data_IF_350490115267
#
_entry.id   IF_350490115267
#
_cell.length_a   1.000
_cell.length_b   1.000
_cell.length_c   1.000
_cell.angle_alpha   90.00
_cell.angle_beta   90.00
_cell.angle_gamma   90.00
#
_symmetry.space_group_name_H-M   'P 1'
#
loop_
_entity.id
_entity.type
_entity.pdbx_description
1 polymer ?
#
# COMPACT_ATOMS: atom_id res chain seq x y z
N UNK A 1 -17.96 9.34 -8.67
CA UNK A 1 -17.65 9.01 -7.21
C UNK A 1 -18.15 10.08 -5.83
N UNK A 2 -18.51 11.30 -6.79
CA UNK A 2 -19.45 11.59 -5.14
C UNK A 2 -20.75 11.03 -5.27
N UNK A 3 -21.27 10.39 -6.08
CA UNK A 3 -22.80 9.28 -5.75
C UNK A 3 -22.13 8.09 -5.36
N UNK A 4 -20.87 7.49 -5.42
CA UNK A 4 -20.29 6.33 -4.68
C UNK A 4 -19.99 6.85 -3.46
N UNK A 5 -19.41 8.04 -2.83
CA UNK A 5 -19.56 8.55 -1.78
C UNK A 5 -20.63 8.38 -0.67
N UNK A 6 -21.50 8.90 -1.21
CA UNK A 6 -22.91 9.13 -1.11
C UNK A 6 -23.77 6.95 -0.84
N UNK A 7 -23.71 6.68 -1.73
CA UNK A 7 -23.99 5.41 -1.93
C UNK A 7 -22.94 4.52 -0.74
N UNK A 8 -21.84 4.77 -0.41
CA UNK A 8 -20.99 3.81 0.09
C UNK A 8 -21.51 4.38 1.96
N UNK A 9 -21.67 5.36 2.19
CA UNK A 9 -22.38 5.60 3.42
C UNK A 9 -24.27 5.73 3.85
N UNK A 10 -24.40 5.49 2.95
CA UNK A 10 -26.05 4.91 3.01
C UNK A 10 -26.28 3.45 3.88
N UNK A 11 -27.22 3.86 4.47
CA UNK A 11 -27.57 2.34 5.67
C UNK A 11 -27.89 1.27 5.08
N UNK A 12 -28.21 0.81 3.55
CA UNK A 12 -28.61 -0.25 2.59
C UNK A 12 -26.94 -1.02 2.55
N UNK A 13 -27.27 -1.96 3.35
CA UNK A 13 -25.98 -2.82 3.12
C UNK A 13 -25.53 -3.44 1.51
N UNK A 14 -26.63 -3.51 0.68
CA UNK A 14 -26.22 -3.66 -0.15
C UNK A 14 -25.98 -2.03 -1.36
N UNK A 15 -26.30 -1.51 -1.29
CA UNK A 15 -25.76 -0.01 -1.93
C UNK A 15 -24.51 -0.22 -1.07
N UNK A 16 -23.92 -0.16 0.22
CA UNK A 16 -22.87 -0.20 0.67
C UNK A 16 -21.40 -1.08 0.01
N UNK A 17 -21.86 -2.32 -0.33
CA UNK A 17 -21.18 -3.49 -0.64
C UNK A 17 -20.85 -2.82 -2.21
N UNK A 18 -21.80 -2.65 -3.20
CA UNK A 18 -22.29 -2.25 -4.53
C UNK A 18 -20.75 -0.93 -4.91
N UNK A 19 -20.88 0.11 -3.90
CA UNK A 19 -20.01 1.03 -3.75
C UNK A 19 -18.77 0.60 -3.78
N UNK A 20 -18.52 0.26 -2.53
CA UNK A 20 -17.22 -0.87 -2.00
C UNK A 20 -16.54 -1.53 -3.66
N UNK A 21 -17.43 -2.41 -4.34
CA UNK A 21 -16.94 -3.28 -5.29
C UNK A 21 -16.72 -1.99 -6.48
N UNK A 22 -17.30 -1.08 -6.63
CA UNK A 22 -17.22 0.24 -7.78
C UNK A 22 -16.08 1.03 -7.57
N UNK A 23 -15.83 0.86 -6.15
CA UNK A 23 -14.39 1.85 -6.11
C UNK A 23 -13.42 0.61 -6.17
N UNK A 24 -13.15 -0.43 -5.88
CA UNK A 24 -12.56 -1.30 -6.15
C UNK A 24 -11.92 -0.88 -7.24
N UNK A 25 -13.02 -1.13 -8.24
CA UNK A 25 -12.93 -1.69 -10.13
C UNK A 25 -12.16 -0.61 -10.10
N UNK A 26 -12.95 0.89 -10.11
CA UNK A 26 -12.17 2.03 -10.04
C UNK A 26 -10.76 2.33 -10.15
N UNK A 27 -10.37 1.71 -8.43
CA UNK A 27 -8.69 1.67 -7.99
C UNK A 27 -8.21 0.76 -8.74
N UNK A 28 -8.46 0.15 -9.29
CA UNK A 28 -7.83 -0.99 -10.05
C UNK A 28 -6.70 -0.70 -11.18
N UNK A 29 -7.11 0.76 -11.92
CA UNK A 29 -6.78 1.89 -13.10
C UNK A 29 -5.69 3.00 -12.12
N UNK A 30 -4.42 2.76 -12.52
CA UNK A 30 -3.63 4.22 -12.10
C UNK A 30 -4.37 5.00 -12.18
N UNK A 31 -5.35 5.73 -13.41
CA UNK A 31 -5.72 6.41 -13.83
C UNK A 31 -7.09 6.64 -12.34
N UNK A 32 -7.92 6.05 -12.70
CA UNK A 32 -9.09 5.68 -11.63
C UNK A 32 -8.61 5.96 -10.19
N UNK A 33 -7.41 5.17 -9.67
CA UNK A 33 -6.97 5.23 -8.36
C UNK A 33 -6.45 6.72 -8.34
N UNK A 34 -5.97 7.42 -9.60
CA UNK A 34 -5.22 9.13 -9.10
C UNK A 34 -6.74 9.53 -9.18
N UNK A 35 -7.95 9.84 -9.55
CA UNK A 35 -8.67 10.40 -9.49
C UNK A 35 -9.55 9.97 -8.52
N UNK A 36 -9.45 8.94 -7.94
CA UNK A 36 -10.33 8.17 -5.99
C UNK A 36 -9.51 9.54 -5.25
N UNK A 37 -8.17 9.04 -5.40
CA UNK A 37 -7.66 9.57 -4.16
C UNK A 37 -7.65 11.33 -4.20
N UNK A 38 -7.61 11.84 -5.34
CA UNK A 38 -7.60 13.59 -5.55
C UNK A 38 -8.94 13.63 -5.28
N UNK A 39 -10.20 13.39 -5.71
CA UNK A 39 -11.46 13.54 -5.12
C UNK A 39 -11.79 13.92 -4.14
N UNK A 40 -12.20 15.04 -3.52
CA UNK A 40 -12.71 16.14 -2.65
C UNK A 40 -13.30 15.09 -1.68
N UNK A 41 -13.90 13.65 -1.93
CA UNK A 41 -14.71 13.03 -0.97
C UNK A 41 -13.89 11.95 -0.66
N UNK A 42 -12.54 12.03 -0.84
CA UNK A 42 -11.37 10.95 -0.61
C UNK A 42 -11.28 10.71 0.78
N UNK A 43 -11.35 11.61 1.63
CA UNK A 43 -11.05 11.09 2.91
C UNK A 43 -12.34 10.97 3.45
N UNK A 44 -13.60 11.10 3.07
CA UNK A 44 -14.73 10.79 3.61
C UNK A 44 -14.95 9.49 3.57
N UNK A 45 -14.78 8.71 2.29
CA UNK A 45 -14.34 7.41 1.71
C UNK A 45 -13.22 6.41 2.25
N UNK A 46 -12.25 7.27 2.52
CA UNK A 46 -11.30 6.45 3.84
C UNK A 46 -11.96 6.00 4.84
N UNK A 47 -12.55 7.09 5.61
CA UNK A 47 -13.21 7.12 6.53
C UNK A 47 -14.60 6.06 6.52
N UNK A 48 -15.17 6.11 5.82
CA UNK A 48 -16.24 5.49 5.62
C UNK A 48 -15.99 3.86 5.71
N UNK A 49 -14.92 3.59 4.70
CA UNK A 49 -14.31 2.50 4.59
C UNK A 49 -13.55 1.74 5.65
N UNK A 50 -12.78 2.59 6.57
CA UNK A 50 -12.40 2.33 8.02
C UNK A 50 -13.23 1.53 8.41
N UNK A 51 -14.58 2.72 9.05
CA UNK A 51 -15.98 2.32 9.58
C UNK A 51 -16.79 0.88 9.14
N UNK A 52 -16.81 0.35 7.83
CA UNK A 52 -17.39 -0.64 7.40
C UNK A 52 -16.52 -2.06 7.56
N UNK A 53 -15.35 -1.82 8.32
CA UNK A 53 -14.35 -2.99 8.42
C UNK A 53 -15.35 -3.97 9.74
N UNK A 54 -15.73 -2.77 10.47
CA UNK A 54 -16.60 -3.47 12.06
C UNK A 54 -18.09 -3.21 11.13
N UNK A 55 -18.70 -3.70 10.50
CA UNK A 55 -20.37 -3.57 9.66
C UNK A 55 -20.54 -5.18 10.33
N UNK A 56 -22.16 -4.74 10.92
CA UNK A 56 -22.44 -6.46 11.58
C UNK A 56 -22.78 -7.35 10.66
N UNK A 57 -22.47 -7.00 9.04
CA UNK A 57 -22.34 -8.14 8.12
C UNK A 57 -21.26 -8.56 7.51
N UNK A 58 -20.54 -9.57 7.74
CA UNK A 58 -19.42 -9.72 7.38
C UNK A 58 -18.76 -9.86 5.64
N UNK A 59 -19.46 -9.46 4.93
CA UNK A 59 -19.60 -9.79 3.49
C UNK A 59 -19.34 -8.01 3.14
N UNK A 60 -20.05 -6.90 3.90
CA UNK A 60 -20.09 -5.73 4.06
C UNK A 60 -18.01 -5.39 4.38
N UNK A 61 -17.96 -5.84 5.59
CA UNK A 61 -16.73 -5.85 6.13
C UNK A 61 -15.58 -6.46 5.32
N UNK A 62 -15.91 -7.10 4.77
CA UNK A 62 -14.84 -7.82 3.38
C UNK A 62 -14.83 -7.10 2.54
N UNK A 63 -15.92 -6.34 1.66
CA UNK A 63 -15.70 -5.44 0.35
C UNK A 63 -15.14 -4.33 0.98
N UNK A 64 -15.32 -3.80 2.07
CA UNK A 64 -14.17 -2.19 2.72
C UNK A 64 -12.53 -2.99 2.75
N UNK A 65 -12.12 -3.80 3.40
CA UNK A 65 -11.42 -4.50 3.53
C UNK A 65 -10.60 -5.21 1.98
N UNK A 66 -11.07 -5.46 1.32
CA UNK A 66 -10.59 -5.84 -0.31
C UNK A 66 -10.46 -4.52 -0.85
N UNK A 67 -10.95 -3.13 -0.76
CA UNK A 67 -11.30 -2.24 -1.74
C UNK A 67 -9.95 -1.26 -0.87
N UNK A 68 -9.77 -1.38 0.42
CA UNK A 68 -8.75 -0.92 0.95
C UNK A 68 -7.27 -1.76 0.47
N UNK A 69 -6.80 -2.90 0.06
CA UNK A 69 -6.42 -3.64 -0.11
C UNK A 69 -5.67 -2.95 -1.83
N UNK A 70 -7.01 -3.20 -2.33
CA UNK A 70 -6.71 -2.37 -4.18
C UNK A 70 -6.26 -1.26 -4.12
N UNK A 71 -6.77 -0.14 -3.13
CA UNK A 71 -6.19 1.35 -2.58
C UNK A 71 -4.62 1.10 -2.63
N UNK A 72 -4.67 -0.14 -1.73
CA UNK A 72 -2.80 0.32 -0.97
C UNK A 72 -2.18 -0.68 -1.80
N UNK A 73 -2.10 -1.70 -3.31
CA UNK A 73 -1.85 -2.27 -4.00
C UNK A 73 -1.21 -0.92 -5.32
N UNK A 74 -1.37 0.46 -4.98
CA UNK A 74 -0.50 1.55 -6.28
C UNK A 74 0.16 2.33 -4.73
N UNK A 75 1.52 2.58 -5.61
CA UNK A 75 1.90 3.52 -4.55
C UNK A 75 1.41 4.60 -3.80
N UNK A 76 0.88 5.79 -4.57
CA UNK A 76 -0.32 7.01 -3.74
C UNK A 76 -1.38 6.75 -2.46
N UNK A 77 -1.46 5.12 -3.12
CA UNK A 77 -2.91 4.73 -2.20
C UNK A 77 -2.17 4.15 -0.33
N UNK A 78 -1.08 3.73 -1.13
CA UNK A 78 -0.01 2.88 0.30
C UNK A 78 0.40 3.82 0.75
N UNK A 79 1.05 5.01 0.23
CA UNK A 79 1.51 6.28 0.97
C UNK A 79 0.23 6.91 1.76
N UNK A 80 -1.22 7.41 1.09
CA UNK A 80 -2.20 7.99 1.83
C UNK A 80 -3.08 6.75 2.88
N UNK A 81 -3.23 5.24 2.60
CA UNK A 81 -3.79 4.89 3.54
C UNK A 81 -2.82 4.92 4.81
N UNK A 82 -1.19 4.31 5.11
CA UNK A 82 -0.50 4.60 5.78
C UNK A 82 -0.15 6.08 6.68
N UNK A 83 -0.88 7.03 6.14
CA UNK A 83 -1.00 8.20 6.95
C UNK A 83 -2.50 8.12 7.32
N UNK A 84 -3.08 7.76 7.23
CA UNK A 84 -4.88 7.51 8.02
C UNK A 84 -5.12 7.30 9.24
N UNK A 85 -5.02 7.35 10.00
CA UNK A 85 -5.24 6.58 11.60
C UNK A 85 -6.44 5.80 11.56
N UNK A 86 -7.35 5.91 11.19
CA UNK A 86 -8.93 5.35 11.14
C UNK A 86 -8.92 4.21 10.31
N UNK A 87 -8.16 4.12 9.29
CA UNK A 87 -7.99 3.00 8.24
C UNK A 87 -6.77 2.11 9.14
N UNK A 88 -5.71 2.61 9.30
CA UNK A 88 -4.64 1.45 9.99
C UNK A 88 -5.61 1.03 11.64
N UNK A 89 -5.56 1.58 12.11
CA UNK A 89 -6.60 1.52 13.78
C UNK A 89 -7.73 0.57 13.13
N UNK A 90 -8.53 0.61 12.57
CA UNK A 90 -9.39 -0.46 11.63
C UNK A 90 -8.89 -1.33 11.66
N UNK A 91 -8.15 -1.82 10.50
CA UNK A 91 -7.25 -2.98 9.89
C UNK A 91 -6.69 -4.02 11.28
N UNK A 92 -5.87 -3.11 12.28
CA UNK A 92 -5.13 -3.59 13.33
C UNK A 92 -6.40 -4.30 14.38
N UNK A 93 -7.96 -3.56 14.30
CA UNK A 93 -8.67 -4.43 15.30
C UNK A 93 -9.06 -5.78 14.60
N UNK A 94 -9.36 -5.77 13.52
CA UNK A 94 -9.47 -6.79 12.78
C UNK A 94 -8.67 -8.05 12.69
N UNK A 95 -7.37 -7.52 12.43
CA UNK A 95 -6.06 -8.59 12.49
C UNK A 95 -5.91 -9.41 13.66
N UNK A 96 -6.52 -8.51 15.21
CA UNK A 96 -6.46 -9.14 16.48
C UNK A 96 -7.83 -9.90 17.53
N UNK A 97 -8.74 -9.42 16.37
CA UNK A 97 -10.00 -10.24 16.84
C UNK A 97 -10.08 -11.26 16.00
N UNK A 98 -10.65 -12.31 17.21
CA UNK A 98 -10.52 -13.91 17.09
C UNK A 98 -11.79 -14.43 16.52
N UNK A 99 -12.99 -13.75 16.99
CA UNK A 99 -14.31 -13.97 15.95
C UNK A 99 -14.59 -13.00 14.81
N UNK A 100 -14.04 -13.52 13.53
CA UNK A 100 -14.10 -12.23 12.41
C UNK A 100 -13.88 -13.55 11.24
N UNK A 101 -14.80 -12.56 10.13
CA UNK A 101 -14.46 -14.05 8.86
C UNK A 101 -13.37 -13.74 8.49
N UNK A 102 -12.65 -15.21 8.20
CA UNK A 102 -11.34 -15.25 7.77
C UNK A 102 -10.89 -15.03 6.31
N UNK A 103 -11.61 -14.49 5.77
CA UNK A 103 -11.37 -13.94 4.59
C UNK A 103 -11.13 -12.56 4.69
N UNK A 104 -12.33 -12.13 5.56
CA UNK A 104 -11.98 -10.23 5.92
C UNK A 104 -10.56 -10.22 6.97
N UNK A 105 -10.24 -11.34 7.39
CA UNK A 105 -9.01 -11.25 8.49
C UNK A 105 -7.62 -11.21 7.70
N UNK A 106 -7.58 -11.81 6.28
CA UNK A 106 -6.62 -12.44 5.17
C UNK A 106 -6.67 -11.07 4.83
N UNK A 107 -7.68 -10.69 3.94
CA UNK A 107 -7.44 -9.09 3.61
C UNK A 107 -6.82 -7.84 4.24
N UNK A 108 -7.19 -7.50 5.54
CA UNK A 108 -6.96 -6.72 6.42
C UNK A 108 -5.28 -7.13 6.99
N UNK A 109 -4.67 -8.05 7.38
CA UNK A 109 -3.36 -8.66 7.13
C UNK A 109 -2.61 -8.60 6.34
N UNK A 110 -3.20 -8.64 4.78
CA UNK A 110 -2.24 -8.30 3.51
C UNK A 110 -2.10 -7.26 3.42
N UNK A 111 -3.14 -6.45 3.67
CA UNK A 111 -2.99 -4.96 3.83
C UNK A 111 -2.30 -4.30 4.48
N UNK A 112 -2.39 -4.70 5.59
CA UNK A 112 -1.26 -3.79 6.95
C UNK A 112 0.52 -4.49 6.42
N UNK A 113 0.37 -6.19 5.48
CA UNK A 113 1.63 -5.45 5.77
C UNK A 113 2.21 -5.11 3.73
N UNK A 114 1.28 -4.56 3.17
CA UNK A 114 1.86 -3.61 2.31
C UNK A 114 1.60 -2.46 2.83
N UNK A 115 1.35 -1.57 3.59
CA UNK A 115 1.32 -0.53 4.71
C UNK A 115 2.48 -0.31 5.41
N UNK A 116 3.33 -1.64 6.30
CA UNK A 116 4.34 -1.36 6.71
C UNK A 116 5.47 -0.23 5.58
N UNK A 117 6.04 0.28 6.95
CA UNK A 117 7.53 1.16 6.57
C UNK A 117 8.41 0.17 6.03
N UNK A 118 9.27 0.48 4.99
CA UNK A 118 10.63 0.17 4.64
C UNK A 118 11.41 0.14 6.04
N UNK A 119 12.17 -1.03 6.07
CA UNK A 119 13.02 -1.09 7.37
C UNK A 119 14.54 0.04 7.11
N UNK A 120 15.16 0.44 8.00
CA UNK A 120 16.22 0.75 7.46
C UNK A 120 17.51 -0.01 6.96
N UNK A 121 17.83 0.40 5.68
CA UNK A 121 18.52 -0.42 4.94
C UNK A 121 20.16 -0.51 6.11
N UNK A 122 20.91 -1.90 5.58
CA UNK A 122 22.05 -2.03 6.36
C UNK A 122 22.90 -1.26 5.82
N UNK A 123 24.20 -0.83 6.49
CA UNK A 123 25.19 -0.41 5.88
C UNK A 123 25.43 -0.62 4.29
N UNK A 124 25.42 -0.04 3.28
CA UNK A 124 26.45 -0.33 2.24
C UNK A 124 27.60 -0.79 2.06
N UNK A 125 28.25 -2.03 2.19
CA UNK A 125 29.71 -2.06 1.49
C UNK A 125 30.45 -0.93 0.51
N UNK A 126 31.20 -0.90 0.62
CA UNK A 126 32.00 0.55 -0.27
C UNK A 126 33.78 -0.03 0.10
N UNK A 127 33.81 -0.64 -1.52
CA UNK A 127 35.59 -0.94 -1.94
C UNK A 127 35.97 0.60 -2.92
N UNK A 128 37.18 0.76 -2.13
CA UNK A 128 37.97 1.91 -3.06
C UNK A 128 38.80 1.10 -4.36
N UNK A 129 38.44 1.72 -5.47
CA UNK A 129 38.50 0.81 -6.78
C UNK A 129 40.43 1.61 -7.58
N UNK A 130 40.33 3.23 -6.88
CA UNK A 130 40.44 4.15 -7.50
C UNK A 130 40.70 4.97 -6.64
N UNK A 131 42.12 6.11 -7.05
CA UNK A 131 41.66 7.46 -5.90
C UNK A 131 40.15 8.16 -6.26
N UNK A 132 39.05 8.08 -7.39
CA UNK A 132 38.62 8.66 -8.24
C UNK A 132 37.33 7.69 -8.15
N UNK A 133 37.56 6.49 -7.81
CA UNK A 133 36.48 5.54 -8.19
C UNK A 133 36.35 4.72 -6.86
N UNK A 134 34.54 4.54 -6.28
CA UNK A 134 34.58 3.63 -5.43
C UNK A 134 32.96 2.09 -5.88
N UNK A 135 33.34 1.51 -5.87
CA UNK A 135 32.29 0.65 -5.54
C UNK A 135 31.64 0.41 -4.82
N UNK A 136 29.76 -0.02 -4.98
CA UNK A 136 29.18 0.55 -3.73
C UNK A 136 28.23 -0.30 -3.71
N UNK A 137 27.95 -1.58 -2.94
CA UNK A 137 27.19 -2.70 -3.39
C UNK A 137 26.49 -2.40 -1.76
N UNK A 138 25.02 -2.95 -2.03
CA UNK A 138 23.79 -3.43 -0.64
C UNK A 138 22.95 -4.68 -0.71
N UNK A 139 22.66 -5.09 0.22
CA UNK A 139 21.56 -5.65 0.05
C UNK A 139 20.31 -5.53 -0.19
N UNK A 140 19.44 -6.03 -1.18
CA UNK A 140 18.31 -5.22 -1.54
C UNK A 140 17.38 -5.52 -0.65
N UNK A 141 16.25 -4.66 -0.09
CA UNK A 141 14.93 -4.56 0.23
C UNK A 141 13.75 -4.85 -0.55
N UNK A 142 13.52 -6.48 -0.45
CA UNK A 142 12.22 -6.88 -0.76
C UNK A 142 10.88 -6.58 -0.16
N UNK A 143 9.99 -5.49 -0.95
CA UNK A 143 8.76 -5.21 -0.23
C UNK A 143 7.73 -6.46 -0.64
N UNK A 144 6.76 -6.67 0.20
CA UNK A 144 5.76 -7.94 0.19
C UNK A 144 4.91 -7.12 -0.91
N UNK A 145 4.60 -5.63 -1.34
CA UNK A 145 4.02 -5.06 -2.39
C UNK A 145 4.29 -5.01 -3.47
N UNK A 146 5.17 -5.91 -3.76
CA UNK A 146 6.08 -5.80 -5.29
C UNK A 146 6.64 -4.00 -5.50
N UNK A 147 6.49 -3.33 -4.84
CA UNK A 147 7.01 -1.81 -4.93
C UNK A 147 8.61 -1.76 -5.45
N UNK A 148 8.90 -1.43 -6.24
CA UNK A 148 10.55 -1.20 -6.55
C UNK A 148 11.26 -0.38 -5.38
N UNK A 149 11.93 -0.56 -4.45
CA UNK A 149 13.08 0.52 -3.71
C UNK A 149 13.77 1.12 -4.64
N UNK A 150 14.11 2.56 -4.45
CA UNK A 150 14.94 3.43 -4.89
C UNK A 150 15.72 3.57 -4.13
N UNK A 151 17.33 3.62 -4.12
CA UNK A 151 18.34 4.06 -3.17
C UNK A 151 19.04 5.78 -3.47
N UNK A 152 19.41 5.94 -2.53
CA UNK A 152 19.82 7.41 -3.21
C UNK A 152 20.95 7.24 -1.93
N UNK A 153 22.36 7.85 -2.80
CA UNK A 153 23.25 8.13 -1.76
C UNK A 153 24.32 9.58 -1.63
N UNK A 154 24.37 9.44 -0.13
CA UNK A 154 25.07 11.02 0.05
C UNK A 154 26.42 11.06 0.42
N UNK A 155 26.98 12.12 0.27
CA UNK A 155 28.25 12.29 1.14
C UNK A 155 28.14 14.04 1.98
N UNK A 156 28.05 13.92 3.11
CA UNK A 156 28.11 14.63 3.90
C UNK A 156 26.79 15.80 3.24
N UNK A 157 25.60 15.19 3.15
CA UNK A 157 24.55 15.61 2.32
C UNK A 157 24.48 16.25 1.12
N UNK A 158 25.50 15.62 0.42
CA UNK A 158 25.42 15.82 -1.54
C UNK A 158 25.05 15.08 -1.78
N UNK A 159 23.77 15.26 -2.67
CA UNK A 159 23.51 13.98 -3.38
C UNK A 159 24.43 13.59 -4.63
N UNK A 160 25.23 12.40 -4.37
CA UNK A 160 25.89 11.44 -5.34
C UNK A 160 25.00 11.20 -6.68
N UNK A 161 25.31 12.11 -7.73
CA UNK A 161 24.77 11.06 -9.03
C UNK A 161 25.00 9.85 -9.48
N UNK A 162 24.01 8.81 -9.16
CA UNK A 162 24.53 7.44 -9.48
C UNK A 162 25.10 7.33 -10.97
N UNK A 163 25.48 7.93 -11.58
CA UNK A 163 25.71 7.67 -13.36
C UNK A 163 25.61 6.55 -14.02
N UNK A 164 26.40 5.30 -13.42
CA UNK A 164 26.67 4.18 -14.00
C UNK A 164 26.26 3.20 -12.94
N UNK A 165 24.97 2.52 -12.61
CA UNK A 165 24.39 1.36 -12.02
C UNK A 165 23.17 0.62 -12.22
N UNK A 166 23.68 0.25 -13.53
CA UNK A 166 22.41 -0.42 -13.99
C UNK A 166 22.64 -2.23 -12.57
N UNK A 167 21.21 -2.25 -12.44
CA UNK A 167 21.11 -3.94 -11.18
C UNK A 167 21.59 -4.98 -12.88
N UNK A 168 22.16 -5.48 -12.84
CA UNK A 168 22.45 -6.73 -13.25
C UNK A 168 21.93 -7.92 -12.36
N UNK A 169 20.08 -7.77 -12.35
CA UNK A 169 19.85 -9.01 -12.12
C UNK A 169 20.41 -10.33 -12.68
N UNK A 170 21.06 -10.79 -12.51
CA UNK A 170 21.64 -12.34 -12.83
C UNK A 170 20.94 -13.22 -12.06
N UNK A 171 19.80 -13.71 -12.80
CA UNK A 171 18.97 -14.76 -12.98
C UNK A 171 20.20 -16.12 -12.47
N UNK A 172 19.71 -17.04 -11.97
CA UNK A 172 20.29 -18.29 -12.11
C UNK A 172 19.72 -19.33 -13.19
N UNK A 173 19.99 -19.18 -14.55
CA UNK A 173 19.59 -20.53 -15.42
C UNK A 173 19.64 -21.82 -14.34
N UNK A 174 17.94 -22.31 -14.38
CA UNK A 174 17.80 -23.52 -13.85
C UNK A 174 18.27 -24.84 -15.19
N UNK A 175 19.30 -25.00 -14.69
CA UNK A 175 19.68 -26.39 -15.70
C UNK A 175 18.66 -27.82 -14.93
#
# INVERSE_FOLDING_TARGET
ISSLAKMLSCDDTGASKNACFALSCLATNVEGHSRLLGNTHSEEILKTLATLLNAQDSETGWFAAMTLRTLASQPKGCLRLREHPQVISGLKSIEVKEDVNPDLKEEAIITLEILKRLPKPSPPVILTISANSIHVTWDPIVTKSGFQVRYQLFDRAVFINLQFLTQTQTQPYKT
#
